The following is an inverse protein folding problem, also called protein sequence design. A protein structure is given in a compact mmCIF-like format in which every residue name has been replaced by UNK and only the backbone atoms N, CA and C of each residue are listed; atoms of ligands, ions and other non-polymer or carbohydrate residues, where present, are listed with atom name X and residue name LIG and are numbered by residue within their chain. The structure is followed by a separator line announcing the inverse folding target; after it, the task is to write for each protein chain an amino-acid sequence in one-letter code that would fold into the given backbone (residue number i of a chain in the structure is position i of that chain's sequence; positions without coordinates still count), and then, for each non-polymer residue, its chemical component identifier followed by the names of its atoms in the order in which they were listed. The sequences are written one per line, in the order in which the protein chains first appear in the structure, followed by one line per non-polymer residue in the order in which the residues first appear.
data_IF_799931018551
#
_entry.id   IF_799931018551
#
_cell.length_a   1.000
_cell.length_b   1.000
_cell.length_c   1.000
_cell.angle_alpha   90.00
_cell.angle_beta   90.00
_cell.angle_gamma   90.00
#
_symmetry.space_group_name_H-M   'P 1'
#
loop_
_entity.id
_entity.type
_entity.pdbx_description
1 polymer ?
#
# COMPACT_ATOMS: atom_id res chain seq x y z
N UNK A 1 -12.92 -20.21 -0.89
CA UNK A 1 -13.33 -20.60 0.60
C UNK A 1 -13.32 -19.03 1.26
N UNK A 2 -12.34 -18.36 1.57
CA UNK A 2 -12.50 -17.12 2.09
C UNK A 2 -13.59 -15.79 1.85
N UNK A 3 -13.78 -15.79 0.49
CA UNK A 3 -14.76 -14.98 0.21
C UNK A 3 -16.69 -15.59 0.56
N UNK A 4 -16.47 -16.64 1.23
CA UNK A 4 -17.71 -17.41 1.67
C UNK A 4 -17.80 -17.22 3.40
N UNK A 5 -15.99 -16.90 3.81
CA UNK A 5 -16.57 -16.68 5.40
C UNK A 5 -16.73 -14.84 6.04
N UNK A 6 -16.10 -14.37 4.94
CA UNK A 6 -16.41 -12.80 4.42
C UNK A 6 -17.76 -12.32 4.79
N UNK A 7 -18.94 -13.04 4.28
CA UNK A 7 -19.46 -12.89 4.10
C UNK A 7 -20.51 -13.53 5.37
N UNK A 8 -19.91 -14.43 6.28
CA UNK A 8 -20.87 -14.53 7.30
C UNK A 8 -20.74 -13.73 8.41
N UNK A 9 -19.34 -13.10 8.56
CA UNK A 9 -18.84 -12.13 8.97
C UNK A 9 -19.84 -10.86 8.84
N UNK A 10 -20.24 -10.46 8.07
CA UNK A 10 -20.92 -9.25 7.13
C UNK A 10 -22.33 -9.54 8.06
N UNK A 11 -22.75 -10.74 7.99
CA UNK A 11 -24.44 -11.34 7.56
C UNK A 11 -24.59 -11.35 9.09
N UNK A 12 -24.11 -12.10 10.39
CA UNK A 12 -24.00 -12.56 11.36
C UNK A 12 -23.74 -12.45 12.66
N UNK A 13 -22.54 -11.23 12.81
CA UNK A 13 -22.04 -10.57 14.04
C UNK A 13 -21.36 -9.20 13.45
N UNK A 14 -20.69 -8.26 14.88
CA UNK A 14 -21.61 -7.22 14.96
C UNK A 14 -20.51 -5.93 14.62
N UNK A 15 -19.56 -6.06 13.50
CA UNK A 15 -18.39 -5.04 13.16
C UNK A 15 -18.85 -4.11 11.77
N UNK A 16 -19.41 -3.46 12.10
CA UNK A 16 -19.75 -2.71 10.68
C UNK A 16 -18.27 -1.83 10.42
N UNK A 17 -18.21 -2.25 8.84
CA UNK A 17 -16.59 -1.68 8.51
C UNK A 17 -17.19 -0.20 8.20
N UNK A 18 -16.27 1.16 9.15
CA UNK A 18 -16.49 2.23 8.52
C UNK A 18 -15.76 2.70 7.35
N UNK A 19 -14.70 2.90 7.31
CA UNK A 19 -13.41 3.01 6.26
C UNK A 19 -12.19 1.69 6.32
N UNK A 20 -12.02 2.13 4.99
CA UNK A 20 -10.93 1.33 4.48
C UNK A 20 -9.57 2.35 4.69
N UNK A 21 -8.48 2.26 5.32
CA UNK A 21 -7.42 2.52 5.48
C UNK A 21 -6.74 3.09 4.19
N UNK A 22 -6.38 4.06 3.81
CA UNK A 22 -5.66 4.74 2.54
C UNK A 22 -3.91 4.81 3.15
N UNK A 23 -3.16 4.53 3.15
CA UNK A 23 -2.03 5.22 3.41
C UNK A 23 -1.52 6.18 2.13
N UNK A 24 -0.69 7.29 2.42
CA UNK A 24 -0.37 8.00 1.25
C UNK A 24 1.23 8.22 1.67
N UNK A 25 2.17 8.27 1.21
CA UNK A 25 3.65 8.61 1.30
C UNK A 25 4.09 9.75 0.35
N UNK A 26 5.39 10.97 0.69
CA UNK A 26 5.71 11.49 -0.41
C UNK A 26 6.97 11.02 -1.05
N UNK A 27 7.26 10.57 -2.14
CA UNK A 27 8.61 10.23 -3.09
C UNK A 27 9.01 11.01 -3.66
N UNK A 28 10.56 11.52 -3.29
CA UNK A 28 11.03 12.47 -3.77
C UNK A 28 11.21 12.18 -5.53
N UNK A 29 10.89 12.96 -6.62
CA UNK A 29 11.23 12.59 -8.20
C UNK A 29 12.05 12.20 -8.81
N UNK A 30 13.34 12.31 -8.41
CA UNK A 30 14.62 11.81 -8.37
C UNK A 30 14.73 9.87 -8.11
N UNK A 31 13.78 9.52 -7.12
CA UNK A 31 14.25 8.21 -6.46
C UNK A 31 13.03 7.28 -7.77
N UNK A 32 13.85 6.14 -8.29
CA UNK A 32 13.55 5.52 -9.24
C UNK A 32 13.76 3.83 -8.81
N UNK A 33 12.55 2.82 -8.62
CA UNK A 33 12.37 1.61 -8.18
C UNK A 33 12.49 1.60 -7.14
N UNK A 34 11.51 2.58 -6.47
CA UNK A 34 10.84 1.78 -5.23
C UNK A 34 9.77 1.28 -5.31
N UNK A 35 9.69 0.17 -4.01
CA UNK A 35 8.51 -0.59 -4.55
C UNK A 35 8.07 -0.69 -3.11
N UNK A 36 6.25 -0.91 -2.87
CA UNK A 36 5.70 -1.57 -1.50
C UNK A 36 5.64 -2.50 -1.65
N UNK A 37 5.15 -2.97 -0.08
CA UNK A 37 4.04 -4.52 -0.21
C UNK A 37 2.96 -4.13 1.00
N UNK A 38 1.94 -4.68 0.69
CA UNK A 38 0.47 -4.91 1.15
C UNK A 38 1.09 -4.71 2.72
N UNK A 39 1.99 -4.84 3.33
CA UNK A 39 1.82 -4.97 4.75
C UNK A 39 2.89 -3.44 4.73
N UNK A 40 2.52 -2.34 3.76
CA UNK A 40 3.53 -1.33 4.20
C UNK A 40 4.74 -1.00 4.09
N UNK A 41 5.75 -1.91 3.83
CA UNK A 41 7.29 -1.83 3.83
C UNK A 41 7.66 -2.03 2.92
N UNK A 42 8.55 -1.09 2.52
CA UNK A 42 9.63 -0.29 1.25
C UNK A 42 10.78 -1.26 1.25
N UNK A 43 10.93 -1.55 -0.31
CA UNK A 43 11.85 -1.97 -0.42
C UNK A 43 12.89 -1.42 -0.82
N UNK A 44 14.44 -1.20 -0.92
CA UNK A 44 15.42 -0.76 -1.58
C UNK A 44 15.99 -1.27 -2.50
N UNK A 45 15.64 -2.50 -3.14
CA UNK A 45 16.64 -3.40 -3.71
C UNK A 45 16.14 -2.96 -4.90
N UNK A 46 17.08 -2.26 -6.05
CA UNK A 46 17.32 -1.68 -7.14
C UNK A 46 16.73 -0.15 -7.19
N UNK A 47 16.57 0.46 -5.91
CA UNK A 47 16.22 1.72 -5.83
C UNK A 47 17.56 2.61 -6.43
N UNK A 48 17.28 3.61 -6.92
CA UNK A 48 18.79 4.37 -7.16
C UNK A 48 18.31 6.03 -7.43
N UNK A 49 19.18 7.34 -7.16
CA UNK A 49 18.79 8.46 -7.31
C UNK A 49 19.11 8.83 -9.44
N UNK A 50 18.02 8.66 -9.89
CA UNK A 50 18.05 9.74 -10.84
C UNK A 50 18.99 10.84 -11.24
N UNK A 51 19.81 11.48 -11.82
CA UNK A 51 20.33 12.84 -11.93
C UNK A 51 19.36 13.50 -12.27
N UNK A 52 18.85 14.92 -11.66
CA UNK A 52 18.32 15.72 -12.15
C UNK A 52 19.45 16.75 -13.10
N UNK A 53 18.59 16.91 -14.57
CA UNK A 53 19.38 18.26 -14.67
C UNK A 53 18.66 19.04 -14.04
N UNK A 54 19.91 20.05 -13.68
CA UNK A 54 19.62 21.15 -13.05
C UNK A 54 19.19 22.22 -14.36
N UNK A 55 17.80 22.56 -13.70
CA UNK A 55 17.70 23.68 -14.75
C UNK A 55 18.15 25.02 -14.61
#
# INVERSE_FOLDING_TARGET
MLNRAGKIIVEDTPISPIYYYANNYLIRDELVGIKKNSMNQFSLVGVYLREQKKS
#
